data_IF_182908881679
#
_entry.id   IF_182908881679
#
_cell.length_a   1.000
_cell.length_b   1.000
_cell.length_c   1.000
_cell.angle_alpha   90.00
_cell.angle_beta   90.00
_cell.angle_gamma   90.00
#
_symmetry.space_group_name_H-M   'P 1'
#
loop_
_entity.id
_entity.type
_entity.pdbx_description
1 polymer ?
#
# COMPACT_ATOMS: atom_id res chain seq x y z
N UNK A 1 -51.16 -74.26 8.40
CA UNK A 1 -50.09 -73.10 9.31
C UNK A 1 -49.07 -72.36 8.66
N UNK A 2 -48.83 -71.40 8.17
CA UNK A 2 -48.14 -71.11 7.31
C UNK A 2 -47.36 -69.22 8.05
N UNK A 3 -46.67 -69.37 8.88
CA UNK A 3 -46.46 -68.30 9.79
C UNK A 3 -45.65 -67.01 8.69
N UNK A 4 -45.99 -65.98 8.55
CA UNK A 4 -45.27 -64.54 8.46
C UNK A 4 -44.91 -64.05 8.94
N UNK A 5 -43.54 -64.09 8.58
CA UNK A 5 -42.50 -63.03 9.13
C UNK A 5 -42.36 -61.65 8.58
N UNK A 6 -42.82 -60.38 9.73
CA UNK A 6 -42.97 -58.86 8.79
C UNK A 6 -41.06 -58.78 8.61
N UNK A 7 -41.26 -58.08 7.68
CA UNK A 7 -39.60 -57.61 6.88
C UNK A 7 -39.50 -55.54 7.63
N UNK A 8 -39.28 -55.75 8.96
CA UNK A 8 -38.68 -54.05 8.76
C UNK A 8 -37.61 -53.60 8.21
N UNK A 9 -38.42 -52.58 7.08
CA UNK A 9 -37.70 -51.96 6.22
C UNK A 9 -36.96 -50.74 7.00
N UNK A 10 -35.70 -50.65 7.09
CA UNK A 10 -35.14 -49.72 8.23
C UNK A 10 -34.92 -48.66 6.48
N UNK A 11 -35.44 -47.76 6.22
CA UNK A 11 -35.12 -46.44 5.64
C UNK A 11 -34.09 -45.62 6.77
N UNK A 12 -33.22 -45.75 5.40
CA UNK A 12 -31.69 -45.03 6.30
C UNK A 12 -31.70 -43.58 5.36
N UNK A 13 -32.21 -42.61 6.63
CA UNK A 13 -31.75 -41.00 5.69
C UNK A 13 -30.56 -40.95 5.46
N UNK A 14 -30.66 -40.77 4.11
CA UNK A 14 -29.39 -40.26 3.81
C UNK A 14 -29.95 -38.35 3.72
N UNK A 15 -29.14 -37.78 4.74
CA UNK A 15 -29.56 -36.51 4.82
C UNK A 15 -28.41 -35.81 3.52
N UNK A 16 -28.53 -35.12 2.74
CA UNK A 16 -27.79 -34.46 2.10
C UNK A 16 -26.84 -33.73 2.66
N UNK A 17 -25.39 -33.52 2.89
CA UNK A 17 -24.60 -33.22 3.70
C UNK A 17 -24.34 -32.22 2.69
N UNK A 18 -24.94 -30.63 2.77
CA UNK A 18 -24.11 -29.53 1.72
C UNK A 18 -22.73 -29.13 2.04
N UNK A 19 -22.13 -29.67 1.55
CA UNK A 19 -20.68 -29.36 1.68
C UNK A 19 -20.56 -28.09 1.58
N UNK A 20 -21.37 -26.63 2.48
CA UNK A 20 -20.93 -25.42 2.01
C UNK A 20 -19.69 -25.45 1.38
N UNK A 21 -20.16 -24.70 -0.30
CA UNK A 21 -18.77 -24.69 -0.91
C UNK A 21 -18.08 -23.66 -0.32
N UNK A 22 -16.81 -23.87 0.30
CA UNK A 22 -15.79 -22.90 1.05
C UNK A 22 -14.95 -21.89 0.18
N UNK A 23 -15.89 -20.94 -0.13
CA UNK A 23 -15.60 -19.46 -0.76
C UNK A 23 -14.49 -19.06 -1.01
N UNK A 24 -14.03 -18.84 -2.28
CA UNK A 24 -12.91 -18.12 -2.86
C UNK A 24 -12.84 -16.97 -2.60
N UNK A 25 -11.75 -16.35 -1.89
CA UNK A 25 -11.76 -14.64 -1.57
C UNK A 25 -10.49 -14.65 -2.89
N UNK A 26 -10.59 -13.77 -4.05
CA UNK A 26 -9.54 -13.20 -4.55
C UNK A 26 -9.16 -11.58 -3.98
N UNK A 27 -8.16 -11.66 -3.69
CA UNK A 27 -7.22 -10.45 -3.05
C UNK A 27 -6.57 -9.89 -3.75
N UNK A 28 -6.59 -8.46 -4.34
CA UNK A 28 -5.84 -7.91 -5.17
C UNK A 28 -4.54 -7.27 -3.78
N UNK A 29 -3.75 -7.85 -4.05
CA UNK A 29 -2.21 -7.17 -3.12
C UNK A 29 -1.53 -6.08 -3.57
N UNK A 30 -1.83 -4.56 -2.94
CA UNK A 30 -0.55 -3.67 -3.69
C UNK A 30 0.39 -3.44 -2.49
N UNK A 31 0.59 -4.62 -1.45
CA UNK A 31 1.64 -4.74 -0.87
C UNK A 31 2.57 -4.49 -1.97
N UNK A 32 4.11 -4.35 -1.84
CA UNK A 32 5.09 -4.83 -2.22
C UNK A 32 5.68 -5.80 -1.17
N UNK A 33 5.44 -5.98 -0.22
CA UNK A 33 6.00 -6.83 0.64
C UNK A 33 5.09 -8.37 0.32
N UNK A 34 5.49 -9.70 -0.22
CA UNK A 34 4.71 -10.43 -0.59
C UNK A 34 4.06 -11.55 0.70
N UNK A 35 5.19 -11.53 1.92
CA UNK A 35 5.22 -12.55 3.13
C UNK A 35 4.18 -11.66 3.40
N UNK A 36 4.13 -10.17 3.43
CA UNK A 36 2.79 -9.73 4.17
C UNK A 36 0.98 -10.27 3.71
N UNK A 37 1.17 -10.25 1.79
CA UNK A 37 0.02 -10.32 1.60
C UNK A 37 -0.50 -11.83 1.59
N UNK A 38 0.62 -12.69 1.60
CA UNK A 38 0.45 -14.05 2.08
C UNK A 38 0.14 -14.43 3.53
N UNK A 39 0.55 -13.74 4.56
CA UNK A 39 0.29 -13.12 5.90
C UNK A 39 -1.37 -13.38 6.25
N UNK A 40 -1.78 -11.98 5.50
CA UNK A 40 -2.78 -12.03 5.16
C UNK A 40 -4.26 -12.81 4.46
N UNK A 41 -3.77 -13.61 3.49
CA UNK A 41 -4.36 -14.31 3.34
C UNK A 41 -4.52 -15.55 4.04
N UNK A 42 -3.49 -16.08 4.54
CA UNK A 42 -3.14 -17.43 5.63
C UNK A 42 -4.36 -17.09 7.04
N UNK A 43 -3.83 -15.82 7.67
CA UNK A 43 -4.40 -15.51 8.74
C UNK A 43 -6.05 -15.01 8.74
N UNK A 44 -6.58 -15.14 7.31
CA UNK A 44 -7.86 -14.65 7.11
C UNK A 44 -8.30 -15.93 7.14
N UNK A 45 -7.64 -17.02 6.33
CA UNK A 45 -8.43 -18.50 5.91
C UNK A 45 -8.68 -19.55 7.42
N UNK A 46 -7.12 -18.64 8.42
CA UNK A 46 -7.42 -19.20 9.58
C UNK A 46 -8.65 -19.21 10.28
N UNK A 47 -8.96 -17.92 10.05
CA UNK A 47 -10.16 -17.00 11.08
C UNK A 47 -11.36 -17.35 10.32
N UNK A 48 -11.34 -17.72 9.15
CA UNK A 48 -12.91 -18.00 8.38
C UNK A 48 -13.09 -19.11 8.13
N UNK A 49 -12.11 -20.16 7.11
CA UNK A 49 -12.34 -20.91 6.71
C UNK A 49 -12.42 -20.55 5.27
N UNK A 50 -12.15 -19.46 4.87
CA UNK A 50 -12.43 -18.97 3.45
C UNK A 50 -10.72 -18.64 2.54
N UNK A 51 -10.78 -19.80 1.50
CA UNK A 51 -9.58 -19.76 0.48
C UNK A 51 -9.24 -18.37 0.30
N UNK A 52 -8.09 -17.89 0.39
CA UNK A 52 -7.57 -16.39 -0.12
C UNK A 52 -6.72 -16.92 -1.63
N UNK A 53 -7.50 -16.50 -2.87
CA UNK A 53 -6.13 -16.29 -4.01
C UNK A 53 -5.62 -14.92 -4.12
N UNK A 54 -4.16 -14.75 -4.22
CA UNK A 54 -3.41 -13.44 -4.25
C UNK A 54 -3.17 -12.90 -5.59
N UNK A 55 -3.99 -12.02 -5.88
CA UNK A 55 -2.66 -11.25 -7.25
C UNK A 55 -2.35 -10.03 -6.66
N UNK A 56 -0.99 -10.22 -7.11
CA UNK A 56 0.25 -9.15 -6.31
C UNK A 56 0.77 -7.87 -7.51
N UNK A 57 0.21 -7.02 -7.52
CA UNK A 57 0.91 -5.37 -7.80
C UNK A 57 0.89 -4.12 -7.15
N UNK A 58 1.57 -3.67 -8.19
CA UNK A 58 1.84 -1.81 -7.64
C UNK A 58 0.66 -1.83 -7.77
N UNK A 59 0.22 -0.35 -6.51
CA UNK A 59 -1.13 -0.07 -6.54
C UNK A 59 -1.96 0.77 -7.87
N UNK A 60 -0.65 1.44 -8.68
CA UNK A 60 -1.33 2.09 -10.53
C UNK A 60 -1.99 1.01 -11.06
N UNK A 61 -1.00 -0.17 -11.03
CA UNK A 61 -1.02 -1.20 -12.12
C UNK A 61 -2.47 -2.24 -11.64
N UNK A 62 -2.16 -1.97 -10.22
CA UNK A 62 -3.60 -2.41 -9.70
C UNK A 62 -5.27 -1.53 -9.85
N UNK A 63 -4.73 -0.37 -9.63
CA UNK A 63 -6.23 0.89 -9.90
C UNK A 63 -6.27 0.25 -11.85
N UNK A 64 -5.43 0.18 -12.65
CA UNK A 64 -5.76 0.15 -13.73
C UNK A 64 -6.49 -1.20 -14.13
N UNK A 65 -6.32 -2.35 -13.54
CA UNK A 65 -6.85 -3.82 -13.49
C UNK A 65 -7.83 -3.24 -13.09
N UNK A 66 -8.51 -3.49 -12.03
CA UNK A 66 -9.52 -2.87 -11.43
C UNK A 66 -10.69 -2.00 -12.22
N UNK A 67 -10.03 -1.33 -13.19
CA UNK A 67 -10.73 -0.10 -13.68
C UNK A 67 -11.20 -1.14 -15.12
N UNK A 68 -10.21 -1.71 -15.31
CA UNK A 68 -10.63 -2.35 -17.28
C UNK A 68 -11.81 -3.87 -16.40
N UNK A 69 -11.41 -3.96 -15.43
CA UNK A 69 -12.49 -5.58 -14.87
C UNK A 69 -13.78 -4.98 -14.82
N UNK A 70 -13.89 -3.56 -14.51
CA UNK A 70 -15.33 -3.09 -14.21
C UNK A 70 -16.86 -3.60 -14.58
N UNK A 71 -16.68 -4.42 -15.84
CA UNK A 71 -18.18 -4.69 -16.19
C UNK A 71 -18.00 -6.26 -16.11
N UNK A 72 -16.96 -7.05 -15.48
CA UNK A 72 -16.74 -8.21 -14.92
C UNK A 72 -15.83 -8.61 -13.66
N UNK A 73 -15.42 -7.83 -12.36
CA UNK A 73 -14.81 -7.61 -11.52
C UNK A 73 -14.60 -9.61 -11.36
N UNK A 74 -13.07 -9.62 -11.59
CA UNK A 74 -12.25 -11.17 -10.89
C UNK A 74 -11.58 -10.83 -9.49
N UNK A 75 -10.94 -9.48 -9.13
CA UNK A 75 -10.62 -9.43 -7.93
C UNK A 75 -12.13 -9.29 -6.52
N UNK A 76 -12.24 -9.75 -5.39
CA UNK A 76 -13.42 -9.38 -4.83
C UNK A 76 -12.48 -8.05 -3.36
N UNK A 77 -11.64 -8.08 -3.11
CA UNK A 77 -11.22 -6.97 -2.24
C UNK A 77 -9.97 -6.43 -2.37
N UNK A 78 -9.24 -5.37 -2.48
CA UNK A 78 -8.28 -4.64 -2.71
C UNK A 78 -7.96 -3.96 -1.65
N UNK A 79 -6.56 -4.55 -1.01
CA UNK A 79 -5.95 -4.11 -0.01
C UNK A 79 -4.58 -3.76 -0.43
N UNK A 80 -3.88 -3.38 0.89
CA UNK A 80 -3.02 -2.14 0.82
C UNK A 80 -2.45 -1.24 -0.38
N UNK A 81 -1.64 -0.73 0.10
CA UNK A 81 -0.94 1.04 -0.71
C UNK A 81 -2.14 1.94 -0.58
N UNK A 82 -1.19 3.12 -1.26
CA UNK A 82 -1.62 4.06 -0.57
C UNK A 82 -2.90 4.73 -0.71
N UNK A 83 -4.01 5.29 0.08
CA UNK A 83 -5.53 6.13 -0.10
C UNK A 83 -5.34 6.63 -1.63
N UNK A 84 -4.75 7.11 -2.19
CA UNK A 84 -4.83 8.29 -3.23
C UNK A 84 -5.81 7.42 -4.42
N UNK A 85 -5.15 6.28 -4.60
CA UNK A 85 -5.28 5.27 -5.81
C UNK A 85 -6.93 4.68 -5.73
N UNK A 86 -6.81 4.64 -4.37
CA UNK A 86 -8.35 3.77 -3.99
C UNK A 86 -9.69 5.11 -3.40
N UNK A 87 -8.78 6.71 -3.37
CA UNK A 87 -10.22 7.59 -3.04
C UNK A 87 -10.46 8.02 -4.64
N UNK A 88 -9.80 7.92 -5.67
CA UNK A 88 -9.91 8.00 -7.13
C UNK A 88 -10.89 6.74 -7.30
N UNK A 89 -10.40 5.75 -7.03
CA UNK A 89 -11.35 4.72 -7.62
C UNK A 89 -12.72 4.19 -6.78
N UNK A 90 -13.01 4.79 -5.99
CA UNK A 90 -14.18 5.10 -5.06
C UNK A 90 -15.12 6.28 -5.71
N UNK A 91 -14.18 7.51 -6.19
CA UNK A 91 -14.60 8.68 -6.99
C UNK A 91 -15.44 7.76 -8.50
N UNK A 92 -14.49 7.21 -8.91
CA UNK A 92 -14.79 6.57 -10.44
C UNK A 92 -16.47 5.83 -10.35
N UNK A 93 -16.53 5.16 -9.07
CA UNK A 93 -17.67 3.86 -8.62
C UNK A 93 -16.84 3.03 -8.51
N UNK A 94 -15.83 2.57 -8.79
CA UNK A 94 -15.16 0.87 -8.64
C UNK A 94 -15.10 0.55 -7.54
N UNK A 95 -15.62 0.85 -6.35
CA UNK A 95 -15.45 0.31 -5.15
C UNK A 95 -17.06 0.09 -4.76
N UNK A 96 -17.21 -0.97 -3.89
CA UNK A 96 -18.51 -0.77 -3.03
C UNK A 96 -18.40 -0.26 -1.78
N UNK A 97 -19.85 0.15 -1.29
CA UNK A 97 -19.71 0.69 0.41
C UNK A 97 -19.94 -0.19 1.09
N UNK A 98 -18.83 -0.03 2.18
CA UNK A 98 -18.57 -0.71 3.39
C UNK A 98 -18.03 -0.49 4.07
N UNK A 99 -18.92 -0.01 5.49
CA UNK A 99 -18.30 0.87 6.75
C UNK A 99 -17.93 -0.80 7.72
N UNK A 100 -16.68 -0.91 7.91
CA UNK A 100 -16.60 -1.73 8.92
C UNK A 100 -16.90 -1.44 10.10
N UNK A 101 -17.32 -2.07 11.39
CA UNK A 101 -17.96 -1.90 12.55
C UNK A 101 -16.15 -1.55 13.59
N UNK A 102 -14.88 -2.03 13.11
CA UNK A 102 -13.51 -1.95 13.28
C UNK A 102 -13.25 -0.17 13.12
N UNK A 103 -13.96 0.36 12.26
CA UNK A 103 -13.56 1.83 11.76
C UNK A 103 -13.57 2.57 12.89
N UNK A 104 -14.06 2.71 14.21
CA UNK A 104 -14.53 3.30 15.42
C UNK A 104 -13.11 3.48 16.02
N UNK A 105 -12.20 1.85 15.59
CA UNK A 105 -10.85 1.56 16.76
C UNK A 105 -10.01 2.24 15.83
N UNK A 106 -9.80 2.66 14.43
CA UNK A 106 -8.85 3.25 14.39
C UNK A 106 -8.33 4.48 14.71
N UNK A 107 -7.21 4.99 14.02
CA UNK A 107 -7.05 6.67 14.71
C UNK A 107 -7.29 7.42 13.52
N UNK A 108 -7.70 8.69 14.50
CA UNK A 108 -8.04 9.66 13.11
C UNK A 108 -8.15 10.21 11.56
N UNK A 109 -6.79 10.41 11.80
CA UNK A 109 -6.02 10.20 10.52
C UNK A 109 -6.53 9.16 9.38
N UNK A 110 -6.39 7.91 9.82
CA UNK A 110 -7.23 6.49 9.26
C UNK A 110 -8.22 6.62 9.30
N UNK A 111 -9.15 7.01 9.60
CA UNK A 111 -11.09 7.51 10.17
C UNK A 111 -11.05 7.85 8.80
N UNK A 112 -10.68 9.56 8.39
CA UNK A 112 -10.62 10.78 7.66
C UNK A 112 -10.62 10.01 5.89
N UNK A 113 -10.06 8.87 5.71
CA UNK A 113 -9.81 7.93 4.53
C UNK A 113 -11.36 7.34 3.77
N UNK A 114 -12.09 6.89 5.58
CA UNK A 114 -13.57 6.60 5.41
C UNK A 114 -14.37 7.10 5.23
N UNK A 115 -14.08 8.58 5.65
CA UNK A 115 -15.26 9.55 5.87
C UNK A 115 -15.02 9.96 4.37
N UNK A 116 -14.21 10.67 3.85
CA UNK A 116 -13.50 10.97 2.56
C UNK A 116 -14.41 10.51 1.34
N UNK A 117 -14.23 8.87 1.36
CA UNK A 117 -14.65 7.88 0.47
C UNK A 117 -16.16 7.62 0.95
N UNK A 118 -16.69 8.18 1.64
CA UNK A 118 -18.01 7.97 2.15
C UNK A 118 -18.02 6.00 2.20
N UNK A 119 -17.30 5.79 3.08
CA UNK A 119 -17.06 4.29 3.66
C UNK A 119 -17.10 3.24 2.39
N UNK A 120 -16.08 3.83 1.54
CA UNK A 120 -16.20 2.76 0.40
C UNK A 120 -14.42 2.03 0.54
N UNK A 121 -13.69 3.09 1.41
CA UNK A 121 -12.17 2.72 1.72
C UNK A 121 -11.83 2.84 3.05
N UNK A 122 -11.22 1.87 3.79
CA UNK A 122 -10.77 2.18 4.96
C UNK A 122 -9.07 2.15 5.32
N UNK A 123 -8.66 2.53 6.24
CA UNK A 123 -7.23 3.34 6.28
C UNK A 123 -7.02 1.64 7.17
N UNK A 124 -5.91 0.76 6.80
CA UNK A 124 -5.12 -0.10 7.63
C UNK A 124 -3.71 -0.11 7.93
N UNK A 125 -2.82 0.74 7.57
CA UNK A 125 -1.56 0.97 7.93
C UNK A 125 -0.89 2.61 7.68
N UNK A 126 -0.10 3.05 8.46
CA UNK A 126 0.75 3.96 8.06
C UNK A 126 1.68 4.27 7.51
N UNK A 127 2.17 4.74 6.48
CA UNK A 127 3.46 5.03 5.85
C UNK A 127 4.06 6.73 5.90
N UNK A 128 5.41 6.60 6.51
CA UNK A 128 5.77 7.84 6.07
C UNK A 128 6.87 7.96 4.78
N UNK A 129 6.72 8.95 4.29
CA UNK A 129 7.75 8.90 2.89
C UNK A 129 8.88 9.56 3.32
N UNK A 130 10.09 8.85 2.94
CA UNK A 130 11.42 8.74 3.15
C UNK A 130 12.10 8.39 2.08
N UNK A 131 13.47 8.73 1.97
CA UNK A 131 14.67 8.12 1.62
C UNK A 131 15.65 7.01 2.09
N UNK A 132 16.61 6.21 1.43
CA UNK A 132 16.87 5.27 1.96
C UNK A 132 18.25 5.13 1.39
N UNK A 133 19.53 5.64 2.21
CA UNK A 133 20.83 5.50 1.28
C UNK A 133 21.60 4.31 1.98
N UNK A 134 22.51 3.97 1.26
CA UNK A 134 23.28 2.65 1.82
C UNK A 134 24.61 3.61 2.58
N UNK A 135 24.91 2.91 3.42
CA UNK A 135 26.14 4.06 4.43
C UNK A 135 27.51 3.39 3.62
N UNK A 136 27.36 2.09 3.60
CA UNK A 136 29.10 1.93 3.11
C UNK A 136 28.99 2.61 1.41
N UNK A 137 27.97 2.37 0.66
CA UNK A 137 28.54 3.30 -0.79
C UNK A 137 28.54 4.85 -0.36
N UNK A 138 28.04 5.17 0.58
CA UNK A 138 28.21 6.73 1.26
C UNK A 138 29.59 7.01 1.51
N UNK A 139 29.96 6.20 1.98
CA UNK A 139 31.24 6.47 2.94
C UNK A 139 32.36 5.89 1.47
N UNK A 140 32.59 4.88 1.08
CA UNK A 140 33.01 4.59 -0.35
C UNK A 140 33.44 5.80 -1.21
N UNK A 141 32.13 6.47 -1.44
CA UNK A 141 32.43 7.04 -2.84
C UNK A 141 32.39 8.61 -2.25
N UNK A 142 32.60 8.85 -1.28
CA UNK A 142 32.50 9.97 -0.22
C UNK A 142 31.10 11.25 -0.54
N UNK A 143 30.14 10.73 -0.40
CA UNK A 143 28.59 11.61 -0.89
C UNK A 143 28.05 11.90 0.11
N UNK A 144 27.61 13.37 0.24
CA UNK A 144 27.31 13.78 1.19
C UNK A 144 25.98 13.13 1.82
N UNK A 145 25.58 12.93 2.81
CA UNK A 145 24.41 12.79 3.29
C UNK A 145 23.13 13.82 3.17
N UNK A 146 22.22 13.41 1.96
CA UNK A 146 21.13 14.53 2.01
C UNK A 146 20.30 14.85 3.27
N UNK A 147 19.82 15.84 3.70
CA UNK A 147 18.97 16.28 4.78
C UNK A 147 17.92 16.91 4.62
N UNK A 148 17.56 17.30 2.97
CA UNK A 148 16.25 18.35 2.39
C UNK A 148 16.11 17.35 1.12
N UNK A 149 14.65 17.54 0.80
CA UNK A 149 14.54 17.29 -0.28
C UNK A 149 15.52 18.00 -1.97
N UNK A 150 15.69 19.27 -1.07
CA UNK A 150 16.49 20.28 -2.16
C UNK A 150 17.95 19.34 -2.56
N UNK A 151 18.33 19.07 -1.73
CA UNK A 151 19.82 18.36 -1.72
C UNK A 151 19.85 17.18 -2.80
N UNK A 152 18.92 17.01 -3.11
CA UNK A 152 18.90 15.33 -4.19
C UNK A 152 19.13 15.89 -5.89
N UNK A 153 18.94 17.52 -5.86
CA UNK A 153 19.95 17.88 -6.91
C UNK A 153 21.05 18.37 -7.32
N UNK A 154 22.03 17.97 -5.93
CA UNK A 154 23.65 17.78 -5.49
C UNK A 154 23.73 17.25 -7.21
N UNK A 155 24.71 17.58 -7.73
CA UNK A 155 25.40 16.94 -8.82
C UNK A 155 25.99 15.68 -8.29
N UNK A 156 26.62 15.33 -7.22
CA UNK A 156 26.97 14.24 -6.78
C UNK A 156 26.33 12.63 -6.50
N UNK A 157 25.05 13.38 -6.80
CA UNK A 157 24.13 12.09 -7.01
C UNK A 157 23.62 11.40 -7.93
N UNK A 158 24.61 12.11 -9.25
CA UNK A 158 24.30 11.71 -10.48
C UNK A 158 24.70 10.16 -10.85
N UNK A 159 23.30 9.84 -11.12
CA UNK A 159 23.33 8.01 -11.66
C UNK A 159 23.31 7.28 -10.33
N UNK A 160 23.50 7.94 -9.03
CA UNK A 160 23.26 7.09 -7.50
C UNK A 160 22.03 7.60 -6.81
N UNK A 161 20.98 8.10 -7.48
CA UNK A 161 19.59 8.13 -7.10
C UNK A 161 18.42 7.02 -7.89
N UNK A 162 17.52 6.67 -7.50
CA UNK A 162 16.83 5.65 -7.76
C UNK A 162 15.43 5.88 -7.27
N UNK A 163 14.48 6.78 -8.03
CA UNK A 163 13.09 7.23 -7.85
C UNK A 163 12.57 6.21 -8.02
N UNK A 164 10.65 6.21 -7.59
CA UNK A 164 9.71 5.44 -8.08
C UNK A 164 9.28 5.99 -9.21
N UNK A 165 8.04 5.51 -10.39
CA UNK A 165 7.54 5.99 -11.15
C UNK A 165 5.96 6.52 -10.82
N UNK A 166 5.45 7.39 -10.76
CA UNK A 166 4.91 7.87 -9.93
C UNK A 166 3.01 7.19 -11.02
N UNK A 167 3.15 6.92 -12.37
CA UNK A 167 2.08 6.24 -12.77
C UNK A 167 1.99 4.61 -12.42
N UNK A 168 3.42 4.37 -12.10
CA UNK A 168 2.83 2.63 -11.31
C UNK A 168 2.92 2.29 -10.09
N UNK A 169 3.76 3.34 -9.20
CA UNK A 169 3.53 3.10 -7.90
C UNK A 169 2.82 4.47 -7.26
N UNK A 170 2.03 3.87 -6.47
CA UNK A 170 1.00 4.78 -5.30
C UNK A 170 1.72 5.51 -4.59
N UNK A 171 3.29 4.85 -3.79
CA UNK A 171 3.95 5.73 -2.93
C UNK A 171 5.04 6.90 -3.73
N UNK A 172 5.05 6.51 -4.83
CA UNK A 172 5.93 7.70 -6.07
C UNK A 172 4.62 8.59 -6.55
N UNK A 173 3.91 8.06 -6.77
CA UNK A 173 2.97 9.38 -6.74
C UNK A 173 2.41 10.31 -5.68
N UNK A 174 2.40 9.27 -4.16
CA UNK A 174 2.30 10.65 -3.03
C UNK A 174 3.38 11.49 -3.01
N UNK A 175 4.82 10.63 -3.06
CA UNK A 175 5.87 12.08 -3.09
C UNK A 175 5.81 12.86 -3.95
N UNK A 176 5.33 12.59 -5.44
CA UNK A 176 5.01 13.48 -6.06
C UNK A 176 4.27 15.14 -5.51
N UNK A 177 2.84 14.40 -4.87
CA UNK A 177 2.02 15.26 -4.20
C UNK A 177 2.43 15.81 -2.95
N UNK A 178 3.40 15.04 -2.38
CA UNK A 178 3.76 15.79 -1.32
C UNK A 178 4.72 16.90 -1.75
N UNK A 179 5.76 16.56 -2.63
CA UNK A 179 6.78 18.11 -3.61
C UNK A 179 5.72 19.04 -4.20
N UNK A 180 4.87 18.66 -4.47
CA UNK A 180 3.53 19.97 -4.88
C UNK A 180 3.11 20.53 -3.16
N UNK A 181 2.94 19.89 -2.69
CA UNK A 181 2.21 20.33 -1.25
C UNK A 181 3.53 21.05 -0.73
N UNK A 182 4.85 20.83 -0.55
CA UNK A 182 5.79 21.40 0.09
C UNK A 182 6.45 22.96 -0.47
N UNK A 183 6.33 22.74 -1.78
CA UNK A 183 6.93 23.82 -2.07
C UNK A 183 6.42 24.28 -3.57
N UNK A 184 4.68 24.19 -3.55
CA UNK A 184 3.79 24.52 -4.73
C UNK A 184 4.37 23.93 -6.23
N UNK A 185 3.09 24.00 -6.74
CA UNK A 185 3.91 23.10 -8.04
C UNK A 185 4.56 23.33 -9.14
N UNK A 186 4.42 24.57 -9.54
CA UNK A 186 5.55 25.00 -10.49
C UNK A 186 7.35 25.00 -10.09
N UNK A 187 7.50 25.27 -8.84
CA UNK A 187 8.83 24.76 -7.72
C UNK A 187 8.66 23.38 -8.15
N UNK A 188 8.02 22.36 -7.55
CA UNK A 188 8.01 21.34 -7.46
C UNK A 188 8.52 20.31 -8.43
N UNK A 189 8.03 21.26 -9.83
CA UNK A 189 8.40 20.49 -11.30
C UNK A 189 9.71 20.79 -11.13
N UNK A 190 10.18 22.82 -11.29
CA UNK A 190 10.94 22.91 -11.44
C UNK A 190 12.01 22.06 -10.78
N UNK A 191 12.10 21.70 -9.43
CA UNK A 191 13.11 21.19 -8.64
C UNK A 191 13.35 19.33 -9.17
N UNK A 192 12.05 18.94 -9.76
CA UNK A 192 12.08 17.83 -10.34
C UNK A 192 12.57 17.47 -11.59
N UNK A 193 12.85 18.84 -12.57
CA UNK A 193 13.93 19.11 -13.61
C UNK A 193 15.49 18.51 -12.99
N UNK A 194 15.33 19.44 -12.12
CA UNK A 194 17.01 19.99 -11.58
C UNK A 194 17.15 18.50 -11.07
N UNK A 195 16.51 17.37 -10.32
CA UNK A 195 17.08 16.10 -9.98
C UNK A 195 16.91 15.00 -10.92
N UNK A 196 16.28 15.37 -11.65
CA UNK A 196 15.81 14.39 -12.94
C UNK A 196 17.51 13.70 -13.45
N UNK A 197 18.62 14.91 -13.73
CA UNK A 197 19.58 14.16 -14.16
C UNK A 197 20.82 13.11 -13.55
N UNK A 198 20.18 12.84 -12.02
CA UNK A 198 21.16 12.50 -10.86
C UNK A 198 20.17 10.96 -10.70
N UNK A 199 19.29 10.93 -11.57
CA UNK A 199 18.04 9.54 -11.59
C UNK A 199 18.68 8.52 -12.52
N UNK A 200 18.83 7.30 -12.13
CA UNK A 200 19.37 6.30 -13.03
C UNK A 200 18.08 5.93 -13.41
N UNK A 201 17.14 5.57 -12.50
CA UNK A 201 15.83 4.86 -12.91
C UNK A 201 14.72 4.94 -12.31
N UNK A 202 13.69 5.30 -12.58
CA UNK A 202 12.24 4.95 -11.98
C UNK A 202 11.57 3.79 -12.53
N UNK A 203 11.72 3.15 -10.72
CA UNK A 203 11.11 1.75 -10.40
C UNK A 203 9.84 2.11 -10.56
N UNK A 204 8.95 0.83 -10.86
CA UNK A 204 7.52 0.61 -10.67
C UNK A 204 7.38 0.16 -9.49
N UNK A 205 7.71 -0.04 -8.55
CA UNK A 205 7.34 -0.05 -7.51
C UNK A 205 7.50 0.85 -6.58
N UNK A 206 7.00 1.34 -5.51
CA UNK A 206 7.57 2.13 -4.18
C UNK A 206 9.08 1.76 -3.40
N UNK A 207 8.66 0.12 -3.33
CA UNK A 207 10.18 -0.25 -2.57
C UNK A 207 11.15 -0.84 -3.39
N UNK A 208 11.27 -0.84 -4.52
CA UNK A 208 12.21 -1.05 -6.09
C UNK A 208 13.73 -0.32 -5.49
N UNK A 209 12.99 1.12 -5.20
CA UNK A 209 14.39 2.50 -5.17
C UNK A 209 15.22 1.32 -3.96
N UNK A 210 14.32 1.13 -2.69
CA UNK A 210 15.17 0.50 -1.80
C UNK A 210 15.50 -1.04 -1.51
N UNK A 211 15.23 -1.54 -2.25
CA UNK A 211 15.53 -2.94 -2.60
C UNK A 211 16.98 -2.81 -3.77
N UNK A 212 16.91 -1.76 -4.29
CA UNK A 212 17.77 -1.12 -5.32
C UNK A 212 19.21 -0.79 -4.26
N UNK A 213 18.88 -0.31 -3.22
CA UNK A 213 19.95 0.60 -2.45
C UNK A 213 20.31 -0.74 -1.59
N UNK A 214 19.95 -1.26 -1.15
CA UNK A 214 19.78 -2.77 0.20
C UNK A 214 20.96 -3.57 -0.58
N UNK A 215 20.86 -3.97 -2.09
CA UNK A 215 21.59 -4.75 -2.76
C UNK A 215 22.98 -4.30 -3.54
N UNK A 216 23.27 -2.52 -3.58
CA UNK A 216 24.10 -2.06 -3.78
C UNK A 216 23.92 -1.53 -5.39
N UNK A 217 22.88 -1.47 -6.06
CA UNK A 217 22.66 -1.14 -7.47
C UNK A 217 22.36 0.37 -7.41
N UNK A 218 22.30 1.08 -6.47
CA UNK A 218 22.19 2.88 -6.00
C UNK A 218 22.79 2.79 -4.90
N UNK A 219 23.27 4.40 -5.07
CA UNK A 219 22.98 4.67 -3.47
C UNK A 219 22.44 5.18 -2.61
N UNK A 220 20.87 6.08 -3.36
CA UNK A 220 20.21 6.27 -2.68
C UNK A 220 19.00 6.39 -3.39
N UNK A 221 17.97 5.90 -2.44
CA UNK A 221 16.04 5.68 -3.04
C UNK A 221 15.09 6.15 -2.58
N UNK A 222 14.28 6.65 -2.70
CA UNK A 222 12.87 7.29 -2.58
C UNK A 222 12.39 6.35 -2.04
N UNK A 223 10.96 5.82 -0.69
CA UNK A 223 10.73 4.55 -0.09
C UNK A 223 9.56 5.34 0.48
N UNK A 224 9.30 4.67 1.61
CA UNK A 224 8.65 4.77 3.13
C UNK A 224 9.87 4.48 4.02
N UNK A 225 9.32 4.59 5.36
CA UNK A 225 10.37 4.66 6.66
C UNK A 225 10.07 3.41 6.69
N UNK A 226 9.09 2.60 6.63
CA UNK A 226 9.49 1.43 7.74
C UNK A 226 10.10 0.49 6.35
N UNK A 227 10.13 0.93 5.15
CA UNK A 227 10.54 0.22 3.68
C UNK A 227 12.08 -0.15 4.18
N UNK A 228 12.79 1.13 4.75
CA UNK A 228 14.01 1.22 5.21
C UNK A 228 14.11 0.58 6.21
N UNK A 229 13.41 0.91 7.62
CA UNK A 229 13.41 -0.06 8.78
C UNK A 229 13.61 -1.17 8.45
N UNK A 230 12.65 -1.88 7.97
CA UNK A 230 12.69 -3.48 7.72
C UNK A 230 13.97 -3.97 7.42
N UNK A 231 14.90 -3.34 6.71
CA UNK A 231 16.03 -3.52 5.43
C UNK A 231 17.28 -3.24 7.52
N UNK A 232 17.00 -2.43 7.55
CA UNK A 232 17.96 -1.96 9.15
C UNK A 232 17.67 -3.67 10.00
N UNK A 233 16.70 -4.17 10.14
CA UNK A 233 16.44 -4.97 10.91
C UNK A 233 16.98 -6.31 10.39
N UNK A 234 17.14 -6.62 9.12
CA UNK A 234 17.44 -7.41 8.08
C UNK A 234 19.38 -7.70 8.07
N UNK A 235 19.50 -6.29 9.19
CA UNK A 235 21.17 -6.44 8.59
C UNK A 235 21.47 -5.33 7.57
N UNK A 236 21.25 -4.55 7.19
CA UNK A 236 21.58 -4.08 5.59
C UNK A 236 22.42 -2.91 5.81
N UNK A 237 23.41 -2.81 5.74
CA UNK A 237 24.53 -1.54 5.87
C UNK A 237 22.98 0.11 5.48
N UNK A 238 21.87 0.72 5.77
CA UNK A 238 20.90 1.35 5.25
C UNK A 238 20.66 2.30 6.36
N UNK A 239 20.25 3.79 6.02
CA UNK A 239 19.91 4.27 7.15
C UNK A 239 18.59 5.74 6.58
N UNK A 240 17.95 5.71 6.86
CA UNK A 240 16.69 6.46 6.50
C UNK A 240 16.75 7.94 6.67
N UNK A 241 16.78 8.86 5.70
CA UNK A 241 16.68 10.47 5.72
C UNK A 241 14.82 10.89 5.09
N UNK A 242 14.65 12.03 6.46
CA UNK A 242 13.39 12.12 6.56
C UNK A 242 13.98 13.92 6.21
N UNK A 243 13.28 14.12 4.92
CA UNK A 243 13.49 15.54 4.61
C UNK A 243 13.14 16.65 5.34
N UNK A 244 14.08 17.88 5.47
CA UNK A 244 13.94 19.19 6.05
C UNK A 244 12.56 19.74 6.03
N UNK A 245 12.52 19.81 4.60
CA UNK A 245 10.88 20.36 4.10
C UNK A 245 9.83 20.07 5.09
N UNK A 246 9.51 18.72 5.14
CA UNK A 246 8.58 18.18 5.58
C UNK A 246 8.10 16.91 4.46
N UNK A 247 7.67 15.89 5.35
CA UNK A 247 7.02 14.78 4.85
C UNK A 247 5.90 14.44 4.71
N UNK A 248 5.43 13.63 3.28
CA UNK A 248 3.80 13.34 3.68
C UNK A 248 3.60 11.85 3.84
N UNK A 249 2.69 11.52 4.37
CA UNK A 249 2.58 9.83 4.75
C UNK A 249 1.24 9.73 4.06
N UNK A 250 1.31 8.12 3.68
CA UNK A 250 0.30 7.12 2.73
C UNK A 250 -0.66 6.72 4.07
N UNK A 251 -1.99 6.38 3.82
CA UNK A 251 -2.61 5.40 4.48
C UNK A 251 -2.91 4.38 3.84
N UNK A 252 -2.62 3.35 3.97
CA UNK A 252 -2.93 1.87 3.34
C UNK A 252 -4.03 2.04 3.50
N UNK A 253 -4.49 1.36 2.55
CA UNK A 253 -6.02 1.02 2.43
C UNK A 253 -6.51 -0.22 2.17
N UNK A 254 -8.00 -0.28 2.25
CA UNK A 254 -8.84 -1.76 1.86
C UNK A 254 -10.21 -1.18 1.46
N UNK A 255 -10.18 -1.97 0.43
CA UNK A 255 -11.72 -1.39 0.03
C UNK A 255 -12.28 -3.12 -1.20
N UNK A 256 -14.01 -3.11 -0.73
CA UNK A 256 -14.20 -4.38 -1.41
C UNK A 256 -14.44 -3.79 -2.56
N UNK A 257 -14.33 -4.46 -4.01
CA UNK A 257 -14.40 -4.13 -5.17
C UNK A 257 -15.74 -4.29 -5.71
N UNK A 258 -16.05 -3.05 -6.49
CA UNK A 258 -17.43 -2.76 -6.52
C UNK A 258 -17.68 -4.20 -7.89
N UNK A 259 -19.02 -4.80 -7.76
CA UNK A 259 -19.57 -6.06 -7.94
C UNK A 259 -18.67 -7.43 -7.68
N UNK A 260 -18.09 -7.41 -6.72
CA UNK A 260 -17.41 -8.40 -6.35
C UNK A 260 -18.50 -10.01 -6.09
N UNK A 261 -18.10 -11.41 -6.78
CA UNK A 261 -18.52 -12.28 -6.64
C UNK A 261 -18.73 -12.45 -5.57
N UNK A 262 -17.53 -12.40 -4.34
CA UNK A 262 -17.61 -12.99 -2.88
C UNK A 262 -17.45 -11.78 -2.20
N UNK A 263 -18.81 -10.76 -2.48
CA UNK A 263 -19.09 -9.84 -1.61
C UNK A 263 -18.81 -9.81 0.21
N UNK A 264 -19.55 -10.85 0.50
CA UNK A 264 -20.18 -11.44 2.19
C UNK A 264 -18.42 -11.45 2.40
N UNK A 265 -17.78 -12.33 2.39
CA UNK A 265 -16.46 -12.39 2.14
C UNK A 265 -15.51 -11.46 2.03
N UNK A 266 -15.46 -10.65 0.99
CA UNK A 266 -14.89 -9.84 1.11
C UNK A 266 -15.00 -8.65 2.42
N UNK A 267 -16.20 -7.92 2.56
CA UNK A 267 -16.76 -7.55 3.68
C UNK A 267 -15.94 -7.98 5.19
N UNK A 268 -16.08 -9.33 5.49
CA UNK A 268 -15.26 -10.40 6.42
C UNK A 268 -13.64 -9.77 6.76
N UNK A 269 -13.13 -9.69 5.26
CA UNK A 269 -11.57 -9.05 4.90
C UNK A 269 -11.53 -8.24 4.99
N UNK A 270 -12.23 -7.24 5.37
CA UNK A 270 -12.05 -5.90 5.92
C UNK A 270 -12.35 -5.88 7.17
N UNK A 271 -13.29 -6.04 8.18
CA UNK A 271 -13.32 -6.25 9.33
C UNK A 271 -11.88 -6.79 10.13
N UNK A 272 -11.53 -7.92 9.35
CA UNK A 272 -10.50 -8.69 9.58
C UNK A 272 -9.04 -7.77 9.65
N UNK A 273 -9.16 -7.27 8.21
CA UNK A 273 -7.66 -6.74 8.13
C UNK A 273 -8.03 -5.24 9.11
N UNK A 274 -8.84 -4.76 9.65
CA UNK A 274 -8.84 -3.71 10.35
C UNK A 274 -8.93 -3.85 12.06
N UNK A 275 -9.21 -5.64 12.01
CA UNK A 275 -9.53 -5.84 13.84
C UNK A 275 -7.57 -5.92 13.90
N UNK A 276 -7.27 -6.17 15.51
CA UNK A 276 -6.09 -5.96 15.62
C UNK A 276 -5.30 -7.24 15.41
N UNK A 277 -5.37 -8.24 15.12
CA UNK A 277 -5.68 -9.89 14.66
C UNK A 277 -4.98 -8.99 13.69
N UNK A 278 -5.27 -8.72 12.83
CA UNK A 278 -5.33 -8.31 11.32
C UNK A 278 -4.28 -7.50 10.98
N UNK A 279 -4.36 -6.67 11.40
CA UNK A 279 -2.94 -5.52 11.96
C UNK A 279 -1.95 -6.12 12.32
N UNK A 280 -1.71 -7.29 13.10
CA UNK A 280 -0.66 -7.74 14.17
C UNK A 280 0.16 -8.59 13.01
N UNK A 281 -0.66 -8.97 11.96
CA UNK A 281 0.66 -10.19 10.46
C UNK A 281 1.57 -9.02 10.44
N UNK A 282 1.13 -8.26 9.86
CA UNK A 282 2.77 -7.29 9.78
C UNK A 282 3.35 -7.37 10.09
N UNK A 283 3.54 -6.70 11.44
CA UNK A 283 4.03 -7.11 12.45
C UNK A 283 5.06 -8.43 12.60
N UNK A 284 4.14 -9.50 12.74
CA UNK A 284 4.74 -10.75 12.72
C UNK A 284 5.78 -11.38 11.32
N UNK A 285 5.49 -10.62 10.07
CA UNK A 285 6.16 -11.00 8.85
C UNK A 285 7.38 -10.30 8.84
N UNK A 286 7.88 -8.99 9.84
CA UNK A 286 8.33 -7.99 9.95
C UNK A 286 8.24 -6.61 9.04
N UNK A 287 7.16 -6.29 8.78
CA UNK A 287 6.41 -5.36 7.81
C UNK A 287 6.41 -4.49 9.49
N UNK A 288 7.44 -2.92 9.22
CA UNK A 288 7.65 -2.21 10.36
C UNK A 288 6.69 -0.85 9.89
N UNK A 289 4.97 -1.09 9.46
CA UNK A 289 4.45 -0.07 8.97
C UNK A 289 3.44 0.31 10.16
N UNK A 290 3.05 1.13 10.56
CA UNK A 290 2.23 1.98 11.52
C UNK A 290 0.86 1.44 12.08
N UNK A 291 0.51 0.66 13.06
CA UNK A 291 -1.02 0.01 12.91
C UNK A 291 -2.32 0.91 12.91
N UNK A 292 -3.30 0.98 12.47
CA UNK A 292 -4.28 2.12 12.45
C UNK A 292 -5.24 2.10 13.60
N UNK A 293 -5.16 0.59 14.25
CA UNK A 293 -6.11 0.23 15.09
C UNK A 293 -5.09 0.69 16.40
N UNK A 294 -5.94 1.39 17.32
CA UNK A 294 -5.29 2.15 18.22
C UNK A 294 -5.12 0.73 19.16
N UNK A 295 -5.55 -0.40 19.68
CA UNK A 295 -5.02 -1.72 20.04
C UNK A 295 -4.24 -2.50 19.79
N UNK A 296 -3.58 -2.03 18.80
CA UNK A 296 -2.24 -2.70 18.44
C UNK A 296 -0.89 -1.76 18.88
N UNK A 297 0.20 -2.40 19.70
CA UNK A 297 1.08 -1.88 20.02
C UNK A 297 1.87 -0.96 19.12
N UNK A 298 2.61 0.31 18.81
CA UNK A 298 3.59 0.96 17.95
C UNK A 298 4.96 0.07 18.49
N UNK A 299 5.60 -0.89 17.13
CA UNK A 299 6.44 -0.98 17.12
C UNK A 299 7.56 -0.14 17.50
N UNK A 300 8.61 -1.03 18.41
CA UNK A 300 9.85 -0.34 19.43
C UNK A 300 10.76 0.65 17.65
N UNK A 301 10.53 -0.13 16.93
CA UNK A 301 11.67 0.00 16.04
C UNK A 301 11.15 1.66 15.27
N UNK A 302 9.80 1.53 15.25
CA UNK A 302 9.37 2.83 14.78
C UNK A 302 9.05 3.76 15.51
N UNK A 303 9.61 5.23 15.05
CA UNK A 303 9.58 6.28 15.68
C UNK A 303 7.69 6.81 15.65
N UNK A 304 7.31 7.32 16.51
CA UNK A 304 5.88 7.94 16.54
C UNK A 304 5.45 9.39 15.62
N UNK A 305 5.01 9.80 15.01
CA UNK A 305 4.61 10.18 13.46
C UNK A 305 4.91 11.77 14.50
N UNK A 306 4.26 12.16 15.69
CA UNK A 306 4.47 13.07 16.34
C UNK A 306 5.81 13.96 16.43
N UNK A 307 7.11 13.14 16.22
CA UNK A 307 8.46 13.16 16.27
C UNK A 307 8.76 13.34 14.65
N UNK A 308 8.29 13.24 13.74
CA UNK A 308 8.66 13.72 12.17
C UNK A 308 7.75 14.81 11.99
N UNK A 309 8.03 15.69 10.81
CA UNK A 309 7.52 16.64 10.54
C UNK A 309 6.85 16.76 9.09
N UNK A 310 5.71 15.86 9.75
CA UNK A 310 4.64 15.31 8.26
C UNK A 310 3.82 16.73 8.22
N UNK A 311 3.59 16.47 6.69
CA UNK A 311 2.65 17.68 6.47
C UNK A 311 1.15 17.30 6.15
N UNK A 312 0.12 18.01 6.66
CA UNK A 312 -0.86 18.31 6.54
C UNK A 312 -1.40 17.98 4.93
N UNK A 313 -1.09 16.31 4.88
CA UNK A 313 -1.26 15.82 3.30
C UNK A 313 -3.02 16.13 3.09
N UNK A 314 -3.12 16.80 1.90
CA UNK A 314 -4.87 17.14 1.11
C UNK A 314 -5.40 16.10 0.74
N UNK A 315 -5.50 14.73 1.27
CA UNK A 315 -6.01 13.52 0.60
C UNK A 315 -7.13 13.74 -0.34
N UNK A 316 -8.35 14.65 -0.09
CA UNK A 316 -9.36 15.29 -1.13
C UNK A 316 -9.11 15.81 -2.37
N UNK A 317 -8.03 16.44 -2.37
CA UNK A 317 -7.58 16.95 -3.72
C UNK A 317 -6.58 16.04 -4.24
N UNK A 318 -5.54 15.47 -3.79
CA UNK A 318 -4.62 15.06 -4.56
C UNK A 318 -4.90 13.17 -4.94
N UNK A 319 -6.17 12.73 -4.19
CA UNK A 319 -6.90 11.64 -4.56
C UNK A 319 -8.02 12.06 -5.38
N UNK A 320 -8.50 13.17 -5.98
CA UNK A 320 -9.11 12.95 -6.86
C UNK A 320 -9.15 12.73 -8.25
N UNK A 321 -9.59 12.15 -8.96
CA UNK A 321 -9.28 11.80 -10.87
C UNK A 321 -9.08 12.50 -11.40
N UNK A 322 -9.11 14.01 -11.25
CA UNK A 322 -8.95 14.85 -11.69
C UNK A 322 -7.50 15.70 -11.73
N UNK A 323 -7.51 15.46 -10.51
CA UNK A 323 -6.08 16.29 -10.27
C UNK A 323 -4.67 14.83 -10.29
N UNK A 324 -4.98 13.82 -9.96
CA UNK A 324 -4.26 12.70 -10.13
C UNK A 324 -3.69 12.52 -11.43
N UNK A 325 -4.47 12.75 -12.50
CA UNK A 325 -4.86 12.64 -13.78
C UNK A 325 -3.55 13.42 -14.33
N UNK A 326 -4.40 15.10 -13.69
CA UNK A 326 -3.18 16.07 -14.42
C UNK A 326 -1.74 16.44 -13.94
N UNK A 327 -1.43 15.76 -12.30
CA UNK A 327 -0.05 15.57 -12.27
C UNK A 327 0.85 14.49 -12.96
N UNK A 328 -0.13 13.05 -13.46
CA UNK A 328 0.47 12.08 -13.91
C UNK A 328 1.09 12.56 -15.50
N UNK A 329 0.10 13.24 -16.26
CA UNK A 329 0.32 14.20 -17.34
C UNK A 329 1.50 14.77 -17.67
N UNK A 330 1.70 15.83 -16.57
CA UNK A 330 2.67 16.73 -16.50
C UNK A 330 3.49 16.17 -16.26
N UNK A 331 3.37 15.13 -15.23
CA UNK A 331 4.98 14.53 -14.47
C UNK A 331 5.66 13.27 -16.00
N UNK A 332 4.64 13.14 -16.81
CA UNK A 332 5.50 11.94 -18.01
C UNK A 332 5.69 13.54 -18.71
N UNK A 333 4.75 14.04 -19.22
CA UNK A 333 5.72 15.52 -20.26
C UNK A 333 6.89 15.86 -19.89
N UNK A 334 6.94 16.24 -18.41
CA UNK A 334 8.42 17.04 -18.16
C UNK A 334 9.04 16.65 -17.60
N UNK A 335 9.16 15.27 -17.05
CA UNK A 335 10.44 14.25 -16.36
C UNK A 335 10.02 13.20 -16.84
N UNK A 336 9.27 12.58 -17.64
CA UNK A 336 9.61 10.94 -17.70
C UNK A 336 10.22 11.25 -19.12
N UNK A 337 9.97 11.91 -19.63
CA UNK A 337 10.06 12.15 -21.42
C UNK A 337 11.35 13.06 -21.80
N UNK A 338 11.63 13.56 -20.66
CA UNK A 338 12.76 14.40 -20.45
C UNK A 338 13.87 13.81 -20.44
N UNK A 339 15.15 14.16 -21.90
CA UNK A 339 16.62 13.43 -21.65
C UNK A 339 17.34 13.64 -20.21
N UNK A 340 18.16 12.64 -20.18
CA UNK A 340 19.00 12.85 -18.78
C UNK A 340 20.24 13.22 -18.91
#
# INVERSE_FOLDING_TARGET
MIRLRPWLLAAALCAPLVAAAQGQLNLYCSSPNTAWCQGMAVGFEKATGTHVAVVQKATGEMFAQVKAEAANPKGDIWWAGPADAYLQAAEEGLLDEYRSPNVAQLYDWAQRITELSKGRVSGVYGGIIALGYNTEIFARKKLPVPKCWKDLANPAYKGELMLGNPNSSGTAYLMLATLVQVFGEDEAFRYLRAVHPNVNQYARSGIGPMTAVTRGETALGSTVLHGVINEIVRGFPVEPVLPCEGVGYEVGSVAVIKGARNAAAARKFVDFALSPEGQQIGLDVKEYAIPTNRNVALPAQVPPMTSIKVIDYDFAKFGSSAERKRLLDRWEKEINSAPR
#
